data_IF_480711612417
#
_entry.id   IF_480711612417
#
_cell.length_a   1.000
_cell.length_b   1.000
_cell.length_c   1.000
_cell.angle_alpha   90.00
_cell.angle_beta   90.00
_cell.angle_gamma   90.00
#
_symmetry.space_group_name_H-M   'P 1'
#
loop_
_entity.id
_entity.type
_entity.pdbx_description
1 polymer ?
#
# COMPACT_ATOMS: atom_id res chain seq x y z
N UNK A 1 -11.21 -16.29 8.96
CA UNK A 1 -9.96 -15.30 9.16
C UNK A 1 -8.88 -16.62 8.82
N UNK A 2 -7.97 -16.61 8.30
CA UNK A 2 -6.98 -17.57 8.11
C UNK A 2 -5.64 -16.99 9.16
N UNK A 3 -5.90 -17.84 10.68
CA UNK A 3 -5.34 -17.53 11.62
C UNK A 3 -3.56 -18.06 11.48
N UNK A 4 -2.61 -17.06 10.92
CA UNK A 4 -1.30 -17.25 11.11
C UNK A 4 -0.94 -17.87 12.85
N UNK A 5 -0.58 -18.83 12.56
CA UNK A 5 0.06 -19.71 14.63
C UNK A 5 0.38 -18.20 15.05
N UNK A 6 0.51 -18.01 16.10
CA UNK A 6 0.85 -17.37 17.18
C UNK A 6 2.19 -17.42 17.29
N UNK A 7 2.58 -18.52 17.27
CA UNK A 7 4.80 -18.83 17.17
C UNK A 7 5.13 -18.17 15.63
N UNK A 8 4.33 -18.48 14.34
CA UNK A 8 4.99 -18.23 13.41
C UNK A 8 4.64 -16.47 13.25
N UNK A 9 3.75 -16.13 14.06
CA UNK A 9 4.10 -14.34 14.24
C UNK A 9 5.18 -13.63 14.76
N UNK A 10 5.60 -13.97 15.85
CA UNK A 10 6.52 -13.96 16.66
C UNK A 10 7.99 -14.25 16.00
N UNK A 11 7.85 -15.11 15.08
CA UNK A 11 9.44 -15.58 14.48
C UNK A 11 9.13 -14.27 13.57
N UNK A 12 8.30 -14.26 13.15
CA UNK A 12 7.83 -12.77 11.84
C UNK A 12 8.63 -11.68 12.29
N UNK A 13 7.97 -11.42 13.36
CA UNK A 13 8.42 -11.04 14.02
C UNK A 13 9.51 -9.84 14.55
N UNK A 14 10.40 -11.11 15.10
CA UNK A 14 11.78 -11.31 15.86
C UNK A 14 12.55 -11.38 14.05
N UNK A 15 12.34 -11.87 12.93
CA UNK A 15 13.21 -11.28 12.00
C UNK A 15 12.84 -10.04 11.55
N UNK A 16 11.51 -9.20 11.54
CA UNK A 16 11.66 -7.97 10.89
C UNK A 16 11.94 -7.35 12.12
N UNK A 17 12.48 -7.13 12.98
CA UNK A 17 12.77 -6.48 14.15
C UNK A 17 14.69 -6.32 14.29
N UNK A 18 14.92 -7.72 13.64
CA UNK A 18 16.70 -8.28 13.35
C UNK A 18 16.84 -7.44 12.31
N UNK A 19 16.53 -7.08 11.52
CA UNK A 19 16.62 -6.44 10.23
C UNK A 19 16.52 -4.74 10.60
N UNK A 20 16.47 -4.06 11.95
CA UNK A 20 16.25 -2.57 12.32
C UNK A 20 17.42 -2.43 12.14
N UNK A 21 18.15 -1.22 11.20
CA UNK A 21 19.25 -0.72 11.31
C UNK A 21 20.61 -1.36 11.45
N UNK A 22 20.77 -2.82 10.86
CA UNK A 22 21.67 -3.69 10.56
C UNK A 22 21.55 -3.74 8.89
N UNK A 23 21.31 -5.25 9.21
CA UNK A 23 21.40 -5.52 7.31
C UNK A 23 19.69 -6.03 6.88
N UNK A 24 19.25 -5.84 5.66
CA UNK A 24 18.27 -5.70 5.56
C UNK A 24 17.69 -7.44 5.49
N UNK A 25 18.72 -8.77 5.99
CA UNK A 25 18.15 -10.01 6.09
C UNK A 25 19.12 -10.34 7.46
N UNK A 26 18.52 -11.14 8.09
CA UNK A 26 18.73 -12.07 9.07
C UNK A 26 18.96 -13.43 8.87
N UNK A 27 19.57 -14.06 9.47
CA UNK A 27 19.64 -15.79 9.87
C UNK A 27 19.20 -16.14 10.58
N UNK A 28 18.70 -17.64 10.09
CA UNK A 28 17.62 -17.95 11.12
C UNK A 28 18.33 -18.45 12.32
N UNK A 29 19.53 -18.72 12.56
CA UNK A 29 20.47 -19.28 13.84
C UNK A 29 20.04 -17.89 14.91
N UNK A 30 20.40 -17.01 14.30
CA UNK A 30 20.51 -15.69 15.33
C UNK A 30 19.13 -15.44 15.56
N UNK A 31 17.99 -15.76 14.82
CA UNK A 31 16.59 -15.99 15.38
C UNK A 31 16.33 -16.54 16.21
N UNK A 32 16.90 -17.99 16.07
CA UNK A 32 16.40 -19.24 16.49
C UNK A 32 16.96 -19.14 18.40
N UNK A 33 18.43 -18.35 18.39
CA UNK A 33 19.11 -18.21 19.54
C UNK A 33 18.28 -16.70 20.16
N UNK A 34 17.57 -15.77 19.86
CA UNK A 34 17.02 -14.93 19.77
C UNK A 34 15.57 -15.83 20.83
N UNK A 35 15.02 -16.30 20.26
CA UNK A 35 13.82 -17.34 20.28
C UNK A 35 13.70 -17.87 21.22
N UNK A 36 15.19 -18.62 21.64
CA UNK A 36 15.42 -19.91 22.82
C UNK A 36 14.80 -20.91 22.04
N UNK A 37 14.43 -21.15 20.49
CA UNK A 37 13.86 -22.15 20.22
C UNK A 37 14.96 -23.19 19.23
N UNK A 38 14.90 -24.65 18.87
CA UNK A 38 15.41 -25.34 18.07
C UNK A 38 15.73 -24.37 16.84
N UNK A 39 16.50 -24.94 16.02
CA UNK A 39 17.07 -24.37 14.32
C UNK A 39 16.05 -25.25 13.47
N UNK A 40 15.94 -26.80 13.94
CA UNK A 40 14.84 -27.27 13.15
C UNK A 40 13.02 -26.65 13.30
N UNK A 41 13.14 -26.28 14.48
CA UNK A 41 11.72 -25.75 14.54
C UNK A 41 11.58 -24.51 14.03
N UNK A 42 12.52 -23.22 13.66
CA UNK A 42 12.48 -22.22 13.04
C UNK A 42 12.36 -22.29 11.82
N UNK A 43 13.42 -23.37 11.64
CA UNK A 43 13.40 -23.75 10.12
C UNK A 43 11.99 -24.16 8.96
N UNK A 44 11.43 -24.83 10.17
CA UNK A 44 10.00 -25.34 9.82
C UNK A 44 9.07 -24.24 9.30
N UNK A 45 8.68 -23.44 10.26
CA UNK A 45 8.28 -22.20 10.94
C UNK A 45 8.67 -21.25 9.39
N UNK A 46 9.82 -21.12 8.92
CA UNK A 46 10.39 -19.94 8.02
C UNK A 46 9.82 -20.90 6.82
N UNK A 47 10.01 -21.92 6.68
CA UNK A 47 9.29 -22.55 5.14
C UNK A 47 8.00 -22.38 5.19
N UNK A 48 7.23 -22.62 6.36
CA UNK A 48 5.51 -22.44 6.39
C UNK A 48 5.20 -20.79 5.85
N UNK A 49 6.13 -19.70 6.74
CA UNK A 49 5.80 -18.41 6.09
C UNK A 49 6.40 -18.48 4.55
N UNK A 50 7.41 -18.64 4.32
CA UNK A 50 7.97 -18.67 2.94
C UNK A 50 6.82 -18.94 1.51
N UNK A 51 5.97 -20.26 2.33
CA UNK A 51 5.31 -20.94 1.43
C UNK A 51 3.99 -19.56 1.39
N UNK A 52 3.68 -18.94 2.37
CA UNK A 52 2.56 -17.92 2.61
C UNK A 52 3.19 -16.38 1.85
N UNK A 53 4.23 -16.12 1.38
CA UNK A 53 5.23 -15.17 0.72
C UNK A 53 5.01 -14.35 1.87
N UNK A 54 5.39 -14.60 3.04
CA UNK A 54 5.70 -13.43 4.17
C UNK A 54 6.98 -13.29 4.37
N UNK A 55 7.66 -14.45 4.12
CA UNK A 55 9.62 -14.44 4.16
C UNK A 55 10.11 -14.84 2.95
N UNK A 56 11.17 -14.26 2.56
CA UNK A 56 11.78 -14.44 1.21
C UNK A 56 13.18 -15.53 1.59
N UNK A 57 13.62 -16.26 0.84
CA UNK A 57 15.34 -16.43 1.17
C UNK A 57 15.58 -16.10 0.14
N UNK A 58 16.99 -15.25 0.33
CA UNK A 58 17.94 -15.09 -0.49
C UNK A 58 19.40 -15.71 -1.00
N UNK A 59 19.53 -16.83 -0.07
CA UNK A 59 20.78 -17.29 -0.12
C UNK A 59 21.71 -17.63 1.38
N UNK A 60 22.44 -18.78 1.02
CA UNK A 60 23.40 -18.45 2.12
C UNK A 60 22.88 -18.49 3.69
N UNK A 61 21.42 -18.92 3.50
CA UNK A 61 20.62 -18.91 5.01
C UNK A 61 20.05 -17.61 5.27
N UNK A 62 20.41 -16.71 4.83
CA UNK A 62 19.62 -15.26 4.73
C UNK A 62 18.29 -15.40 4.85
N UNK A 63 17.48 -14.31 5.49
CA UNK A 63 16.10 -14.51 5.31
C UNK A 63 15.43 -13.09 5.08
N UNK A 64 15.03 -12.84 4.28
CA UNK A 64 13.80 -11.39 4.50
C UNK A 64 12.28 -11.90 4.66
N UNK A 65 11.85 -10.31 5.40
CA UNK A 65 10.38 -10.07 5.03
C UNK A 65 10.10 -9.14 3.94
N UNK A 66 8.90 -10.07 3.73
CA UNK A 66 8.69 -9.48 2.34
C UNK A 66 7.90 -8.27 2.40
N UNK A 67 7.14 -7.27 1.36
CA UNK A 67 5.99 -6.31 1.76
C UNK A 67 5.19 -7.11 2.00
N UNK A 68 4.45 -8.31 1.85
CA UNK A 68 3.47 -8.85 2.10
C UNK A 68 3.79 -9.19 3.65
N UNK A 69 4.40 -9.58 4.53
CA UNK A 69 4.95 -10.29 5.77
C UNK A 69 4.96 -8.70 6.44
N UNK A 70 5.32 -7.70 5.57
CA UNK A 70 5.82 -6.58 6.54
C UNK A 70 4.13 -5.31 6.46
N UNK A 71 3.19 -6.03 5.64
CA UNK A 71 2.13 -5.41 5.54
C UNK A 71 1.09 -6.33 6.45
N UNK A 72 1.43 -7.32 6.41
CA UNK A 72 0.39 -8.25 7.46
C UNK A 72 0.82 -8.01 8.91
N UNK A 73 2.20 -7.58 9.21
CA UNK A 73 2.51 -7.45 10.66
C UNK A 73 2.07 -6.02 11.18
N UNK A 74 2.00 -5.14 10.14
CA UNK A 74 1.65 -3.40 10.40
C UNK A 74 0.00 -3.49 10.44
N UNK A 75 -0.29 -4.39 9.78
CA UNK A 75 -2.02 -4.58 9.96
C UNK A 75 -2.11 -4.90 11.66
N UNK A 76 -1.63 -5.70 11.94
CA UNK A 76 -1.79 -6.36 13.24
C UNK A 76 -1.16 -4.98 14.26
N UNK A 77 -0.16 -4.42 14.20
CA UNK A 77 -0.14 -3.50 14.77
C UNK A 77 -1.24 -2.28 14.66
N UNK A 78 -1.47 -1.89 13.91
CA UNK A 78 -2.95 -0.70 13.52
C UNK A 78 -3.85 -1.07 14.14
N UNK A 79 -4.39 -2.67 14.23
CA UNK A 79 -5.45 -3.20 14.89
C UNK A 79 -5.23 -3.55 16.79
N UNK A 80 -3.62 -2.63 16.92
CA UNK A 80 -3.59 -3.24 18.52
C UNK A 80 -3.41 -4.62 19.14
N UNK A 81 -2.65 -5.49 18.05
CA UNK A 81 -2.40 -6.96 18.15
C UNK A 81 -0.85 -6.67 18.22
N UNK A 82 -0.10 -6.34 17.65
CA UNK A 82 0.80 -6.27 17.74
C UNK A 82 1.63 -5.10 18.33
N UNK A 83 3.30 -5.27 19.16
CA UNK A 83 3.42 -3.66 20.07
C UNK A 83 4.16 -2.96 19.02
N UNK A 84 3.84 -1.52 19.51
CA UNK A 84 4.12 -0.52 19.01
C UNK A 84 5.20 -0.20 18.26
N UNK A 85 6.79 -1.41 18.84
CA UNK A 85 7.75 -1.32 17.61
C UNK A 85 8.08 -1.98 16.69
N UNK A 86 6.78 -3.58 16.39
CA UNK A 86 6.25 -3.59 15.32
C UNK A 86 5.69 -3.24 14.76
N UNK A 87 4.90 -1.93 14.43
CA UNK A 87 4.31 -1.45 13.97
C UNK A 87 5.26 -0.52 13.34
N UNK A 88 6.06 0.14 13.87
CA UNK A 88 7.15 1.69 13.47
C UNK A 88 8.34 0.18 12.50
N UNK A 89 8.41 -1.13 12.74
CA UNK A 89 9.24 -1.58 11.82
C UNK A 89 8.61 -1.76 10.67
N UNK A 90 7.10 -2.62 10.52
CA UNK A 90 7.03 -2.96 9.27
C UNK A 90 6.23 -1.65 8.75
N UNK A 91 5.86 -0.36 9.45
CA UNK A 91 5.72 0.67 8.02
C UNK A 91 7.34 1.23 7.97
N UNK A 92 8.20 1.49 8.06
CA UNK A 92 9.04 1.65 8.02
C UNK A 92 9.89 0.82 6.62
N UNK A 93 9.54 -0.61 6.69
CA UNK A 93 9.93 -1.58 5.78
C UNK A 93 9.25 -1.31 4.76
N UNK A 94 7.78 -1.20 4.56
CA UNK A 94 6.56 -0.20 3.59
C UNK A 94 7.19 0.47 2.88
N UNK A 95 7.68 1.72 3.74
CA UNK A 95 8.40 2.82 3.15
C UNK A 95 9.30 2.54 2.38
N UNK A 96 10.18 1.69 2.70
CA UNK A 96 11.51 1.32 1.89
C UNK A 96 11.19 0.56 0.70
N UNK A 97 9.87 -0.73 1.11
CA UNK A 97 9.60 -1.26 -0.14
C UNK A 97 9.00 -0.59 -1.64
N UNK A 98 7.85 0.19 -0.90
CA UNK A 98 7.19 0.92 -1.69
C UNK A 98 6.99 2.52 -1.84
N UNK A 99 8.64 2.77 -1.80
CA UNK A 99 9.15 4.06 -2.15
C UNK A 99 8.63 4.94 -1.44
N UNK A 100 8.15 4.94 0.02
CA UNK A 100 7.79 6.43 0.19
C UNK A 100 8.26 6.63 1.78
N UNK A 101 9.59 6.94 1.69
CA UNK A 101 10.59 7.71 2.32
C UNK A 101 10.02 9.06 2.33
N UNK A 102 9.41 9.86 1.80
CA UNK A 102 8.65 11.46 1.67
C UNK A 102 7.66 11.56 2.71
N UNK A 103 6.82 10.42 2.95
CA UNK A 103 5.69 9.89 3.34
C UNK A 103 6.02 10.27 4.74
N UNK A 104 4.82 10.68 5.72
CA UNK A 104 5.13 10.83 7.23
C UNK A 104 4.41 9.24 7.56
N UNK A 105 4.84 8.49 8.82
CA UNK A 105 4.81 7.50 8.83
C UNK A 105 3.10 7.08 9.80
N UNK A 106 2.42 8.13 9.83
CA UNK A 106 1.09 8.36 10.19
C UNK A 106 0.14 8.48 8.76
N UNK A 107 0.64 8.85 7.56
CA UNK A 107 -0.08 8.65 6.40
C UNK A 107 0.07 7.30 6.10
N UNK A 108 1.00 7.03 6.32
CA UNK A 108 1.20 4.91 5.82
C UNK A 108 0.80 3.96 6.76
N UNK A 109 0.12 4.31 8.01
CA UNK A 109 -1.00 4.00 8.72
C UNK A 109 -2.41 4.04 8.42
N UNK A 110 -2.72 5.57 7.93
CA UNK A 110 -3.60 5.30 7.60
C UNK A 110 -4.04 4.63 6.05
N UNK A 111 -2.93 4.76 5.34
CA UNK A 111 -3.30 4.52 3.81
C UNK A 111 -3.08 2.64 4.42
N UNK A 112 -2.74 2.06 5.46
CA UNK A 112 -3.19 0.67 5.79
C UNK A 112 -4.63 0.45 6.06
N UNK A 113 -4.85 1.02 7.23
CA UNK A 113 -6.37 1.11 7.57
C UNK A 113 -7.60 0.60 6.57
N UNK A 114 -6.96 2.22 5.56
CA UNK A 114 -8.04 2.16 4.13
C UNK A 114 -7.77 0.65 3.45
N UNK A 115 -6.64 0.45 3.24
CA UNK A 115 -6.22 -0.84 2.18
C UNK A 115 -7.13 -2.07 3.10
N UNK A 116 -7.53 -2.03 4.60
CA UNK A 116 -8.03 -2.88 5.35
C UNK A 116 -9.33 -2.97 5.39
N UNK A 117 -9.94 -2.08 5.24
CA UNK A 117 -11.36 -1.75 4.74
C UNK A 117 -11.28 -1.88 3.19
N UNK A 118 -10.92 -1.82 2.41
CA UNK A 118 -10.98 -2.53 1.14
C UNK A 118 -11.38 -3.97 0.97
N UNK A 119 -10.11 -4.18 1.80
CA UNK A 119 -10.05 -6.14 1.88
C UNK A 119 -11.58 -6.44 2.53
N UNK A 120 -11.67 -5.82 3.31
CA UNK A 120 -12.99 -6.29 4.50
C UNK A 120 -14.37 -6.43 3.45
N UNK A 121 -14.37 -5.22 2.77
CA UNK A 121 -15.43 -5.00 1.77
C UNK A 121 -15.32 -6.25 0.20
N UNK A 122 -13.96 -6.17 0.01
CA UNK A 122 -14.06 -7.34 -0.95
C UNK A 122 -14.22 -9.38 -0.23
N UNK A 123 -14.67 -9.49 1.15
CA UNK A 123 -14.28 -10.46 1.10
C UNK A 123 -12.85 -10.86 0.97
N UNK A 124 -11.90 -10.44 1.05
CA UNK A 124 -10.58 -11.08 1.16
C UNK A 124 -9.90 -11.09 1.97
N UNK A 125 -8.88 -12.30 2.28
CA UNK A 125 -8.22 -11.89 3.43
C UNK A 125 -6.42 -11.07 3.42
N UNK A 126 -6.07 -10.53 4.26
CA UNK A 126 -4.80 -9.70 4.08
C UNK A 126 -4.00 -11.01 3.40
N UNK A 127 -3.51 -12.21 3.74
CA UNK A 127 -3.11 -12.89 3.08
C UNK A 127 -3.08 -12.69 1.43
N UNK A 128 -4.09 -12.59 1.25
CA UNK A 128 -4.53 -12.72 -0.17
C UNK A 128 -4.48 -11.78 -1.25
N UNK A 129 -3.96 -10.12 -0.51
CA UNK A 129 -3.30 -8.99 -0.96
C UNK A 129 -1.63 -8.95 -1.60
N UNK A 130 -2.08 -8.11 -2.70
CA UNK A 130 -0.35 -7.81 -3.40
C UNK A 130 -0.21 -6.74 -3.19
N UNK A 131 0.66 -6.73 -1.95
CA UNK A 131 1.99 -5.53 -1.06
C UNK A 131 3.01 -5.75 -1.73
N UNK A 132 3.04 -6.90 -2.91
CA UNK A 132 4.15 -6.43 -3.61
C UNK A 132 4.94 -5.91 -4.77
N UNK A 133 3.59 -4.97 -5.28
CA UNK A 133 3.69 -3.99 -6.48
C UNK A 133 2.81 -3.18 -5.67
N UNK A 134 3.44 -1.99 -5.23
CA UNK A 134 2.47 -0.34 -4.35
C UNK A 134 1.05 -0.09 -5.24
N UNK A 135 1.45 0.39 -6.51
CA UNK A 135 0.77 1.23 -7.58
C UNK A 135 -0.88 0.08 -7.63
N UNK A 136 -0.69 -1.38 -7.34
CA UNK A 136 -1.43 -2.38 -7.34
C UNK A 136 -2.20 -2.25 -6.03
N UNK A 137 -1.73 -1.85 -4.81
CA UNK A 137 -2.50 -1.60 -3.94
C UNK A 137 -3.56 -0.79 -3.86
N UNK A 138 -3.78 0.10 -4.83
CA UNK A 138 -4.96 0.88 -4.75
C UNK A 138 -6.23 0.22 -5.14
N UNK A 139 -6.19 -0.82 -5.66
CA UNK A 139 -7.50 -1.70 -6.67
C UNK A 139 -8.14 -1.93 -5.31
N UNK A 140 -7.82 -2.17 -4.03
CA UNK A 140 -8.86 -2.02 -3.28
C UNK A 140 -9.51 -1.19 -2.42
N UNK A 141 -9.37 -0.16 -3.04
CA UNK A 141 -9.68 1.11 -2.65
C UNK A 141 -10.58 1.85 -3.50
N UNK A 142 -10.59 1.71 -4.57
CA UNK A 142 -11.24 2.08 -5.99
C UNK A 142 -12.65 1.47 -6.28
N UNK A 143 -13.32 2.53 -6.28
CA UNK A 143 -14.95 2.00 -6.31
C UNK A 143 -15.08 1.56 -7.98
N UNK A 144 -16.31 0.78 -8.44
CA UNK A 144 -16.10 0.97 -9.74
C UNK A 144 -16.61 1.35 -10.64
N UNK A 145 -17.60 2.79 -10.05
CA UNK A 145 -17.74 4.03 -10.74
C UNK A 145 -17.19 5.19 -9.69
N UNK A 146 -16.32 6.11 -9.94
CA UNK A 146 -16.75 7.58 -9.38
C UNK A 146 -17.88 8.45 -9.75
N UNK A 147 -18.69 8.13 -8.52
CA UNK A 147 -19.48 9.78 -8.62
C UNK A 147 -19.11 10.56 -8.85
N UNK A 148 -19.63 11.39 -9.89
CA UNK A 148 -18.90 12.94 -10.24
C UNK A 148 -17.98 13.44 -9.35
N UNK A 149 -16.37 13.86 -9.79
CA UNK A 149 -15.76 15.18 -9.50
C UNK A 149 -14.68 15.11 -8.06
N UNK A 150 -15.59 13.73 -7.22
CA UNK A 150 -14.76 14.25 -5.69
C UNK A 150 -14.27 12.66 -5.60
N UNK A 151 -13.18 12.11 -5.74
CA UNK A 151 -12.42 11.41 -5.53
C UNK A 151 -12.82 10.35 -4.57
N UNK A 152 -11.87 11.66 -3.26
CA UNK A 152 -11.81 11.26 -2.21
C UNK A 152 -13.17 11.27 -1.48
N UNK A 153 -14.72 11.63 -1.77
CA UNK A 153 -15.92 10.94 -0.99
C UNK A 153 -16.66 9.69 -1.61
N UNK A 154 -16.05 9.45 -2.89
CA UNK A 154 -16.54 8.41 -3.88
C UNK A 154 -15.58 7.00 -3.15
N UNK A 155 -14.11 6.98 -2.69
CA UNK A 155 -13.43 6.16 -2.17
C UNK A 155 -13.73 6.35 -0.28
N UNK A 156 -14.11 7.15 0.18
CA UNK A 156 -15.12 7.13 1.67
C UNK A 156 -15.81 6.57 1.79
N UNK A 157 -17.39 6.74 0.76
CA UNK A 157 -18.20 6.08 0.43
C UNK A 157 -18.47 4.59 -0.14
N UNK A 158 -17.23 4.60 -0.92
CA UNK A 158 -17.14 2.64 -1.07
C UNK A 158 -16.07 1.98 0.04
N UNK A 159 -15.87 2.92 0.71
CA UNK A 159 -14.86 1.84 2.28
C UNK A 159 -15.60 1.92 3.17
N UNK A 160 -17.10 2.72 3.37
CA UNK A 160 -17.82 3.19 4.50
C UNK A 160 -16.80 3.62 5.58
N UNK A 161 -16.46 4.41 5.07
CA UNK A 161 -15.35 5.38 6.10
C UNK A 161 -15.60 6.95 6.40
N UNK A 162 -14.81 7.43 7.15
CA UNK A 162 -15.00 9.26 7.33
C UNK A 162 -13.88 9.83 5.92
N UNK A 163 -14.63 10.16 5.75
CA UNK A 163 -13.78 11.42 4.70
C UNK A 163 -12.32 11.96 4.83
N UNK A 164 -12.61 11.90 5.97
CA UNK A 164 -10.97 12.49 7.06
C UNK A 164 -9.78 11.15 7.02
N UNK A 165 -10.45 10.33 7.39
CA UNK A 165 -9.48 9.06 7.44
C UNK A 165 -8.97 9.00 5.33
N UNK A 166 -9.85 9.14 4.34
CA UNK A 166 -9.04 9.21 3.10
C UNK A 166 -7.80 10.46 2.93
N UNK A 167 -8.75 11.54 3.85
CA UNK A 167 -7.75 12.29 3.41
C UNK A 167 -6.30 12.73 4.45
N UNK A 168 -6.12 11.83 5.00
CA UNK A 168 -4.73 11.42 5.77
C UNK A 168 -3.83 10.51 5.00
N UNK A 169 -4.48 9.52 4.26
CA UNK A 169 -3.79 9.07 3.32
C UNK A 169 -3.83 9.37 1.69
N UNK A 170 -4.08 10.70 1.61
CA UNK A 170 -4.62 11.50 0.20
C UNK A 170 -3.45 11.47 -0.73
N UNK A 171 -1.99 11.59 -0.45
CA UNK A 171 -0.69 12.15 -0.99
C UNK A 171 -0.26 10.65 -1.60
N UNK A 172 -0.01 9.27 -0.59
CA UNK A 172 0.10 7.97 -0.78
C UNK A 172 -0.84 7.34 -1.75
N UNK A 173 -2.31 7.60 -1.59
CA UNK A 173 -3.24 7.00 -2.60
C UNK A 173 -3.10 7.44 -4.06
N UNK A 174 -2.49 8.82 -4.22
CA UNK A 174 -2.68 9.96 -5.40
C UNK A 174 -1.12 9.33 -5.89
N UNK A 175 -0.60 8.66 -5.28
CA UNK A 175 1.26 8.30 -5.35
C UNK A 175 0.52 6.76 -6.41
N UNK A 176 -0.05 5.78 -5.56
CA UNK A 176 -0.50 4.75 -5.87
C UNK A 176 -1.17 4.67 -7.01
N UNK A 177 -2.02 5.70 -7.39
CA UNK A 177 -2.76 5.84 -8.35
C UNK A 177 -2.45 5.73 -9.77
N UNK A 178 -1.08 6.84 -9.49
CA UNK A 178 -0.50 7.76 -10.66
C UNK A 178 0.64 6.14 -11.15
N UNK A 179 0.88 5.61 -10.57
CA UNK A 179 1.72 4.45 -10.66
C UNK A 179 0.72 3.08 -11.46
N UNK A 180 -0.47 3.09 -10.65
CA UNK A 180 -1.24 1.92 -11.18
C UNK A 180 -2.08 2.24 -12.66
N UNK A 181 -2.80 3.42 -12.65
CA UNK A 181 -3.32 4.26 -13.41
C UNK A 181 -2.72 4.73 -14.73
N UNK A 182 -3.10 4.68 -16.29
CA UNK A 182 -2.37 5.23 -17.29
C UNK A 182 -2.56 7.10 -16.88
N UNK A 183 -1.44 7.64 -17.27
CA UNK A 183 -1.20 8.75 -16.50
C UNK A 183 -0.87 9.48 -18.17
N UNK A 184 -1.10 10.80 -18.24
CA UNK A 184 -0.77 12.12 -18.83
C UNK A 184 0.18 12.88 -18.48
N UNK A 185 0.79 13.70 -19.41
CA UNK A 185 1.68 14.87 -18.75
C UNK A 185 1.08 16.17 -19.36
N UNK A 186 0.89 16.99 -18.30
CA UNK A 186 0.18 18.54 -18.71
C UNK A 186 1.07 19.62 -19.27
N UNK A 187 1.02 20.28 -19.88
CA UNK A 187 1.23 21.56 -20.26
C UNK A 187 2.30 22.58 -19.04
N UNK A 188 1.42 21.82 -18.08
CA UNK A 188 1.85 23.02 -17.09
C UNK A 188 3.19 21.59 -16.38
N UNK A 189 3.47 20.87 -16.46
CA UNK A 189 4.04 19.85 -16.53
C UNK A 189 3.78 18.79 -15.37
N UNK A 190 2.61 18.54 -14.78
CA UNK A 190 1.54 18.07 -14.16
C UNK A 190 1.47 16.27 -14.60
N UNK A 191 1.96 15.57 -14.15
CA UNK A 191 1.59 14.03 -14.24
C UNK A 191 -0.08 13.71 -13.51
N UNK A 192 -0.70 13.74 -14.25
CA UNK A 192 -1.96 12.97 -13.74
C UNK A 192 -2.72 11.88 -14.26
N UNK A 193 -3.35 11.21 -13.96
CA UNK A 193 -4.06 9.64 -13.96
C UNK A 193 -5.57 10.50 -14.01
N UNK A 194 -6.26 9.77 -15.02
CA UNK A 194 -7.23 9.96 -15.69
C UNK A 194 -8.67 8.81 -15.88
N UNK A 195 -9.38 8.52 -15.77
CA UNK A 195 -10.72 7.63 -15.73
C UNK A 195 -11.16 8.55 -17.20
N UNK A 196 -11.59 7.34 -18.07
CA UNK A 196 -12.61 7.53 -18.88
C UNK A 196 -13.68 6.73 -18.78
N UNK A 197 -15.38 7.20 -18.55
CA UNK A 197 -16.47 7.38 -17.44
C UNK A 197 -17.85 7.31 -18.82
N UNK A 198 -18.28 6.77 -19.38
CA UNK A 198 -19.58 6.82 -19.96
C UNK A 198 -19.20 5.42 -20.81
N UNK A 199 -20.46 5.29 -21.91
CA UNK A 199 -21.03 4.31 -22.35
C UNK A 199 -21.05 4.51 -24.08
N UNK A 200 -21.94 5.77 -23.85
CA UNK A 200 -22.29 6.84 -24.95
C UNK A 200 -21.52 8.42 -24.91
N UNK A 201 -21.33 8.67 -23.69
CA UNK A 201 -20.46 10.25 -23.64
C UNK A 201 -19.36 9.82 -22.59
N UNK A 202 -18.23 9.85 -23.01
CA UNK A 202 -16.62 9.81 -22.28
C UNK A 202 -16.80 11.43 -21.34
N UNK A 203 -16.94 11.16 -20.27
CA UNK A 203 -16.51 11.76 -19.44
C UNK A 203 -15.61 11.90 -18.89
N UNK A 204 -13.86 12.47 -18.72
CA UNK A 204 -13.01 12.63 -18.38
C UNK A 204 -12.81 12.43 -16.62
N UNK A 205 -12.67 11.49 -15.66
CA UNK A 205 -12.46 12.09 -14.59
C UNK A 205 -11.05 12.65 -14.13
N UNK A 206 -10.42 13.06 -13.40
CA UNK A 206 -9.34 13.33 -13.32
C UNK A 206 -8.97 12.39 -11.96
N UNK A 207 -8.50 11.70 -11.77
CA UNK A 207 -8.09 10.32 -10.49
C UNK A 207 -7.18 11.00 -9.56
N UNK A 208 -5.96 11.29 -10.22
CA UNK A 208 -4.80 11.64 -9.25
C UNK A 208 -3.82 12.39 -9.72
N UNK A 209 -3.10 13.31 -9.68
CA UNK A 209 -2.09 14.16 -9.58
C UNK A 209 -0.84 14.30 -8.86
N UNK A 210 0.20 15.14 -9.83
CA UNK A 210 1.58 15.39 -9.09
C UNK A 210 2.03 16.40 -9.63
N UNK A 211 1.88 17.66 -9.12
CA UNK A 211 2.67 18.57 -9.38
C UNK A 211 3.71 18.71 -8.86
N UNK A 212 4.66 19.65 -9.42
CA UNK A 212 6.13 20.05 -8.33
C UNK A 212 5.29 20.91 -7.18
N UNK A 213 4.45 21.91 -7.05
CA UNK A 213 4.33 22.89 -6.15
C UNK A 213 3.47 22.26 -5.17
N UNK A 214 2.60 21.49 -5.88
CA UNK A 214 1.07 20.93 -4.95
C UNK A 214 1.81 19.52 -4.76
N UNK A 215 2.51 18.75 -4.55
CA UNK A 215 2.95 17.81 -4.56
C UNK A 215 1.60 16.70 -5.34
N UNK A 216 1.79 15.54 -4.57
CA UNK A 216 0.37 14.73 -4.44
C UNK A 216 -0.54 14.68 -4.23
N UNK A 217 -1.85 14.72 -4.72
CA UNK A 217 -3.48 15.25 -4.79
C UNK A 217 -4.23 14.19 -5.21
N UNK A 218 -5.48 13.45 -4.54
CA UNK A 218 -6.05 13.05 -5.45
C UNK A 218 -7.00 14.00 -6.23
N UNK A 219 -7.67 13.44 -7.35
CA UNK A 219 -8.06 14.54 -8.48
C UNK A 219 -7.27 15.77 -8.99
N UNK A 220 -8.20 16.85 -9.25
CA UNK A 220 -7.53 17.74 -10.13
C UNK A 220 -8.12 19.06 -9.77
N UNK A 221 -7.37 20.05 -8.82
CA UNK A 221 -8.12 21.20 -8.08
C UNK A 221 -7.65 22.47 -9.43
N UNK A 222 -6.17 22.19 -9.64
CA UNK A 222 -5.77 23.02 -10.87
C UNK A 222 -6.86 23.67 -12.10
N UNK A 223 -7.34 24.67 -12.35
CA UNK A 223 -8.35 25.13 -13.58
C UNK A 223 -7.50 25.27 -14.51
N UNK A 224 -6.26 25.35 -15.18
CA UNK A 224 -5.58 24.92 -15.99
C UNK A 224 -5.14 23.84 -16.66
N UNK A 225 -5.20 22.90 -15.61
CA UNK A 225 -4.76 21.37 -15.80
C UNK A 225 -6.52 21.08 -16.32
N UNK A 226 -7.30 21.52 -15.55
CA UNK A 226 -8.86 21.07 -16.22
C UNK A 226 -9.04 21.46 -17.72
N UNK A 227 -8.80 22.86 -17.79
CA UNK A 227 -8.79 23.25 -19.52
C UNK A 227 -7.96 22.40 -19.91
N UNK A 228 -6.55 21.95 -19.97
CA UNK A 228 -5.71 21.31 -20.71
C UNK A 228 -6.01 19.46 -21.03
N UNK A 229 -6.87 19.81 -19.90
CA UNK A 229 -7.51 18.17 -20.07
C UNK A 229 -8.46 17.70 -21.02
N UNK A 230 -9.59 19.09 -20.66
CA UNK A 230 -10.51 19.24 -21.76
C UNK A 230 -10.52 19.42 -23.17
N UNK A 231 -9.12 19.97 -23.54
CA UNK A 231 -8.42 20.47 -24.49
C UNK A 231 -7.99 19.31 -25.10
N UNK A 232 -7.39 18.16 -24.43
CA UNK A 232 -6.80 17.13 -25.08
C UNK A 232 -7.63 16.06 -25.36
N UNK A 233 -8.63 16.17 -24.53
CA UNK A 233 -9.56 14.93 -25.23
C UNK A 233 -10.91 15.49 -26.17
N UNK A 234 -11.14 17.03 -26.73
CA UNK A 234 -12.00 17.13 -27.46
C UNK A 234 -11.05 17.41 -28.63
N UNK A 235 -9.98 17.30 -28.42
CA UNK A 235 -9.05 17.07 -30.00
C UNK A 235 -9.01 15.56 -30.48
N UNK A 236 -9.21 14.47 -29.47
CA UNK A 236 -9.63 13.59 -30.14
C UNK A 236 -11.05 12.82 -30.52
N UNK A 237 -11.61 13.94 -30.75
CA UNK A 237 -12.90 13.76 -30.73
C UNK A 237 -13.18 14.45 -32.60
N UNK A 238 -12.28 15.14 -32.75
CA UNK A 238 -12.21 16.02 -33.92
C UNK A 238 -11.14 15.25 -35.01
#
# INVERSE_FOLDING_TARGET
MVHIDPRAISLLTTLLLSTIGRSPTASLYDVAKRMGLSIATVYRRSLELAEQGLIARLGKGAYMVTPRGAFYLAMLGVEGRAPAPVLAAAVKKLKSDWDLAEFEDEEVEAYIRLLMAGLRRLGRTPLDFCAGEFGRTVQVLLPERFARRNVIRAIAQHLSVPVEEVMKAERIIAKAMLEFLPSVKLPDGCKTAVFLQGEQDIDVVVAASYCKIQGYRLGLDCALGRLAISKYFTKMKN
#
